data_IF_914466614869
#
_entry.id   IF_914466614869
#
_cell.length_a   1.000
_cell.length_b   1.000
_cell.length_c   1.000
_cell.angle_alpha   90.00
_cell.angle_beta   90.00
_cell.angle_gamma   90.00
#
_symmetry.space_group_name_H-M   'P 1'
#
loop_
_entity.id
_entity.type
_entity.pdbx_description
1 polymer ?
#
# COMPACT_ATOMS: atom_id res chain seq x y z
N UNK A 1 0.84 -4.28 22.56
CA UNK A 1 -0.41 -4.61 22.31
C UNK A 1 -0.80 -3.72 20.48
N UNK A 2 0.18 -3.52 19.64
CA UNK A 2 -0.10 -2.37 18.65
C UNK A 2 0.00 -3.23 17.70
N UNK A 3 0.88 -4.60 17.22
CA UNK A 3 1.34 -5.07 15.86
C UNK A 3 -0.01 -5.57 15.13
N UNK A 4 -0.96 -6.05 16.16
CA UNK A 4 -1.99 -6.52 15.18
C UNK A 4 -3.08 -5.90 14.80
N UNK A 5 -3.41 -5.10 14.42
CA UNK A 5 -4.14 -3.68 13.97
C UNK A 5 -3.83 -3.23 12.74
N UNK A 6 -2.15 -3.71 12.30
CA UNK A 6 -1.86 -2.95 10.96
C UNK A 6 -2.18 -4.64 10.35
N UNK A 7 -2.22 -5.90 10.63
CA UNK A 7 -2.50 -6.52 10.03
C UNK A 7 -3.30 -6.58 8.97
N UNK A 8 -4.74 -5.76 8.80
CA UNK A 8 -5.80 -5.82 8.15
C UNK A 8 -4.90 -5.13 6.33
N UNK A 9 -4.18 -3.67 6.65
CA UNK A 9 -3.30 -2.99 6.67
C UNK A 9 -2.31 -3.72 5.19
N UNK A 10 -1.62 -4.44 6.17
CA UNK A 10 -0.49 -5.48 5.56
C UNK A 10 -1.17 -6.03 4.43
N UNK A 11 -2.17 -7.06 4.79
CA UNK A 11 -2.68 -8.06 4.21
C UNK A 11 -3.27 -7.39 2.54
N UNK A 12 -4.05 -6.49 2.30
CA UNK A 12 -4.67 -5.13 1.29
C UNK A 12 -3.07 -4.83 0.46
N UNK A 13 -2.20 -4.39 1.19
CA UNK A 13 -1.17 -4.31 0.09
C UNK A 13 -0.16 -5.69 -0.46
N UNK A 14 -0.42 -6.54 0.49
CA UNK A 14 0.11 -8.18 -0.41
C UNK A 14 -0.78 -8.26 -1.48
N UNK A 15 -1.75 -8.08 -1.32
CA UNK A 15 -2.91 -8.52 -2.75
C UNK A 15 -2.91 -7.37 -3.87
N UNK A 16 -2.74 -5.86 -3.45
CA UNK A 16 -2.15 -4.97 -4.45
C UNK A 16 -0.86 -5.54 -5.06
N UNK A 17 0.00 -6.23 -4.34
CA UNK A 17 1.30 -6.30 -4.96
C UNK A 17 1.31 -7.07 -5.64
N UNK A 18 0.50 -8.29 -5.72
CA UNK A 18 -0.03 -9.44 -6.53
C UNK A 18 -0.14 -9.35 -7.79
N UNK A 19 -1.57 -7.95 -7.64
CA UNK A 19 -2.52 -7.46 -9.11
C UNK A 19 -1.56 -6.79 -10.00
N UNK A 20 -0.51 -6.18 -9.91
CA UNK A 20 0.30 -5.11 -10.20
C UNK A 20 1.45 -5.96 -10.51
N UNK A 21 1.95 -7.11 -9.82
CA UNK A 21 2.72 -8.24 -10.61
C UNK A 21 2.10 -8.39 -11.74
N UNK A 22 0.98 -8.97 -11.74
CA UNK A 22 0.09 -9.54 -12.62
C UNK A 22 -0.23 -8.70 -14.13
N UNK A 23 -0.07 -7.52 -13.59
CA UNK A 23 -0.50 -6.72 -14.73
C UNK A 23 1.08 -6.30 -15.33
N UNK A 24 2.12 -6.54 -14.66
CA UNK A 24 3.42 -6.21 -15.56
C UNK A 24 3.92 -7.44 -16.43
N UNK A 25 3.06 -8.49 -16.41
CA UNK A 25 3.12 -9.87 -17.05
C UNK A 25 2.48 -9.13 -18.36
N UNK A 26 1.20 -8.40 -18.22
CA UNK A 26 0.50 -8.32 -19.88
C UNK A 26 1.16 -6.79 -20.12
N UNK A 27 2.08 -6.08 -19.96
CA UNK A 27 2.65 -4.95 -20.36
C UNK A 27 3.81 -4.59 -19.56
N UNK A 28 4.96 -4.92 -20.03
CA UNK A 28 6.22 -4.42 -19.31
C UNK A 28 6.57 -2.98 -18.68
N UNK A 29 5.70 -2.11 -18.96
CA UNK A 29 5.74 -0.40 -18.37
C UNK A 29 4.92 -0.38 -17.22
N UNK A 30 4.18 -1.52 -16.58
CA UNK A 30 3.76 -1.45 -15.43
C UNK A 30 4.71 -2.28 -14.45
N UNK A 31 5.74 -2.75 -15.00
CA UNK A 31 6.83 -4.03 -13.86
C UNK A 31 7.27 -3.01 -12.97
N UNK A 32 6.75 -3.56 -12.03
CA UNK A 32 7.24 -2.86 -10.40
C UNK A 32 7.93 -3.96 -9.96
N UNK A 33 9.40 -3.83 -9.07
CA UNK A 33 9.60 -4.67 -8.24
C UNK A 33 9.14 -4.50 -6.95
N UNK A 34 9.05 -5.76 -6.27
CA UNK A 34 8.64 -5.54 -4.59
C UNK A 34 10.02 -4.52 -4.00
N UNK A 35 11.07 -4.03 -4.51
CA UNK A 35 11.58 -3.23 -3.42
C UNK A 35 11.17 -2.02 -3.67
N UNK A 36 10.46 -1.30 -4.78
CA UNK A 36 10.01 -0.14 -5.38
C UNK A 36 8.76 -0.39 -4.69
N UNK A 37 7.74 -1.35 -4.51
CA UNK A 37 6.47 -1.16 -4.32
C UNK A 37 6.89 -1.13 -3.07
N UNK A 38 7.59 -1.50 -2.12
CA UNK A 38 7.86 -1.72 -0.95
C UNK A 38 8.49 -0.07 -0.52
N UNK A 39 9.08 0.55 -1.12
CA UNK A 39 9.70 1.94 -0.90
C UNK A 39 8.28 2.61 -1.55
N UNK A 40 7.12 2.80 -1.80
CA UNK A 40 6.10 3.45 -2.51
C UNK A 40 5.36 3.65 -0.99
N UNK A 41 4.94 1.89 -0.69
CA UNK A 41 3.96 1.74 0.54
C UNK A 41 4.74 2.51 1.46
N UNK A 42 6.12 2.52 2.46
CA UNK A 42 6.78 3.85 2.94
C UNK A 42 6.59 4.68 2.80
N UNK A 43 6.48 5.10 1.55
CA UNK A 43 6.31 6.73 1.00
C UNK A 43 4.49 7.20 1.49
N UNK A 44 3.60 6.33 1.63
CA UNK A 44 2.30 5.82 1.40
C UNK A 44 2.11 6.23 3.10
N UNK A 45 2.94 5.62 3.69
CA UNK A 45 2.91 5.30 5.21
C UNK A 45 3.28 7.12 5.87
N UNK A 46 4.78 7.66 5.13
CA UNK A 46 4.88 9.31 5.85
C UNK A 46 4.00 10.38 4.89
N UNK A 47 3.72 9.95 4.01
CA UNK A 47 2.71 11.25 3.28
C UNK A 47 1.00 11.02 3.62
N UNK A 48 0.31 9.97 4.25
CA UNK A 48 -1.34 9.87 4.50
C UNK A 48 -1.47 10.50 5.73
N UNK A 49 -2.29 11.19 6.05
CA UNK A 49 -2.93 11.56 6.79
C UNK A 49 -2.59 11.22 8.68
N UNK A 50 -2.34 11.72 9.18
CA UNK A 50 -1.96 11.09 10.58
C UNK A 50 -3.33 11.30 11.36
N UNK A 51 -3.57 10.12 12.15
CA UNK A 51 -4.60 9.96 12.98
C UNK A 51 -4.28 9.18 14.53
N UNK A 52 -4.70 9.86 15.99
CA UNK A 52 -4.35 9.22 17.07
C UNK A 52 -5.44 7.64 16.75
N UNK A 53 -6.26 7.78 16.50
CA UNK A 53 -7.05 6.67 16.08
C UNK A 53 -6.98 5.64 15.33
N UNK A 54 -6.31 4.17 15.45
CA UNK A 54 -5.56 3.20 14.62
C UNK A 54 -6.67 3.14 13.54
N UNK A 55 -7.89 3.14 13.25
CA UNK A 55 -8.66 2.57 12.57
C UNK A 55 -9.03 3.87 11.40
N UNK A 56 -8.85 5.16 12.03
CA UNK A 56 -8.74 6.01 10.58
C UNK A 56 -8.07 6.44 10.40
N UNK A 57 -6.18 5.97 11.16
CA UNK A 57 -4.97 5.64 10.37
C UNK A 57 -5.09 5.39 9.34
N UNK A 58 -5.47 4.06 9.41
CA UNK A 58 -5.70 2.87 8.71
C UNK A 58 -6.92 3.28 7.48
N UNK A 59 -7.38 3.55 7.37
CA UNK A 59 -8.67 3.75 6.51
C UNK A 59 -7.52 5.39 5.37
N UNK A 60 -7.33 6.38 6.32
CA UNK A 60 -6.38 7.37 5.62
C UNK A 60 -4.82 6.52 4.77
N UNK A 61 -4.38 5.71 5.06
CA UNK A 61 -3.36 4.95 4.68
C UNK A 61 -3.62 4.48 3.33
N UNK A 62 -4.99 3.55 3.41
CA UNK A 62 -5.25 2.33 2.47
C UNK A 62 -5.35 3.46 1.66
N UNK A 63 -6.34 4.72 1.37
CA UNK A 63 -6.90 5.66 0.46
C UNK A 63 -6.04 6.22 0.06
N UNK A 64 -4.85 6.77 0.35
CA UNK A 64 -3.69 7.61 0.26
C UNK A 64 -3.16 6.58 -1.52
N UNK A 65 -2.71 4.97 -0.68
CA UNK A 65 -1.60 4.12 -0.79
C UNK A 65 -2.39 3.54 -2.06
N UNK A 66 -3.97 3.48 -2.07
CA UNK A 66 -4.71 3.11 -3.40
C UNK A 66 -4.81 4.17 -4.42
N UNK A 67 -4.45 5.73 -4.23
CA UNK A 67 -4.40 6.65 -4.90
C UNK A 67 -3.21 7.15 -5.55
N UNK A 68 -1.93 6.26 -5.13
CA UNK A 68 -0.47 6.43 -5.01
C UNK A 68 0.04 5.39 -6.17
N UNK A 69 -1.11 4.17 -5.75
CA UNK A 69 -0.87 3.24 -7.07
C UNK A 69 -1.64 3.90 -8.54
N UNK A 70 -3.43 4.09 -8.55
CA UNK A 70 -3.71 4.26 -9.73
C UNK A 70 -3.05 5.76 -10.52
N UNK A 71 -2.20 6.40 -9.91
CA UNK A 71 -1.96 7.43 -10.43
C UNK A 71 -1.09 7.40 -11.12
#
# INVERSE_FOLDING_TARGET
>A
MSFQGYRPAAERASILFFVLNDMGRINPMYQFSLDSYIDQFKLSIDKSPRSAKLEERIVNLNDHHTYAIYR
#
